data_IF_831703594757
#
_entry.id   IF_831703594757
#
_cell.length_a   1.000
_cell.length_b   1.000
_cell.length_c   1.000
_cell.angle_alpha   90.00
_cell.angle_beta   90.00
_cell.angle_gamma   90.00
#
_symmetry.space_group_name_H-M   'P 1'
#
loop_
_entity.id
_entity.type
_entity.pdbx_description
1 polymer ?
#
# COMPACT_ATOMS: atom_id res chain seq x y z
N UNK A 1 1.98 -28.71 29.96
CA UNK A 1 1.42 -27.81 29.29
C UNK A 1 2.07 -26.39 29.67
N UNK A 2 1.60 -25.76 31.19
CA UNK A 2 2.01 -24.38 31.45
C UNK A 2 3.33 -24.50 31.19
N UNK A 3 4.68 -25.06 31.42
CA UNK A 3 5.97 -24.58 31.15
C UNK A 3 6.27 -24.78 29.27
N UNK A 4 5.68 -25.42 28.47
CA UNK A 4 6.07 -25.22 27.17
C UNK A 4 5.38 -23.90 26.82
N UNK A 5 4.50 -23.52 27.40
CA UNK A 5 3.32 -22.38 26.82
C UNK A 5 4.24 -20.92 27.29
N UNK A 6 5.18 -21.11 28.88
CA UNK A 6 5.75 -20.17 29.11
C UNK A 6 7.16 -19.79 28.68
N UNK A 7 8.12 -21.07 27.87
CA UNK A 7 8.80 -20.85 27.19
C UNK A 7 8.92 -20.31 25.75
N UNK A 8 7.43 -20.90 25.05
CA UNK A 8 7.25 -20.35 23.70
C UNK A 8 7.05 -18.41 23.89
N UNK A 9 5.91 -18.37 24.87
CA UNK A 9 6.01 -16.97 25.31
C UNK A 9 7.49 -15.93 24.56
N UNK A 10 8.56 -16.93 26.12
CA UNK A 10 9.82 -15.92 26.45
C UNK A 10 10.51 -15.98 25.26
N UNK A 11 10.02 -16.81 23.69
CA UNK A 11 11.14 -17.07 22.85
C UNK A 11 10.41 -15.93 21.44
N UNK A 12 8.90 -15.62 21.52
CA UNK A 12 8.26 -14.79 20.85
C UNK A 12 8.40 -13.06 21.30
N UNK A 13 8.68 -12.85 22.94
CA UNK A 13 8.97 -11.54 22.88
C UNK A 13 9.94 -10.85 22.05
N UNK A 14 9.46 -9.61 21.56
CA UNK A 14 10.48 -8.93 21.17
C UNK A 14 11.57 -8.48 22.40
N UNK A 15 12.71 -9.45 22.24
CA UNK A 15 13.78 -9.14 23.58
C UNK A 15 15.51 -8.05 22.35
N UNK A 16 16.31 -7.83 22.82
CA UNK A 16 17.12 -7.07 22.39
C UNK A 16 17.91 -8.90 21.97
N UNK A 17 18.75 -8.68 20.91
CA UNK A 17 19.38 -10.17 20.37
C UNK A 17 18.56 -11.27 20.01
N UNK A 18 17.15 -11.60 20.61
CA UNK A 18 15.97 -12.80 20.14
C UNK A 18 16.07 -12.86 19.06
N UNK A 19 15.88 -14.66 18.51
CA UNK A 19 15.35 -14.49 17.28
C UNK A 19 14.01 -14.30 16.55
N UNK A 20 13.34 -13.95 17.30
CA UNK A 20 11.96 -13.42 17.37
C UNK A 20 12.33 -11.78 16.64
N UNK A 21 13.10 -11.19 17.53
CA UNK A 21 13.42 -10.12 17.02
C UNK A 21 14.28 -9.62 15.70
N UNK A 22 15.10 -10.39 15.43
CA UNK A 22 15.81 -10.65 14.30
C UNK A 22 15.23 -10.79 12.70
N UNK A 23 13.93 -12.00 13.22
CA UNK A 23 12.93 -12.27 12.53
C UNK A 23 12.13 -10.93 12.20
N UNK A 24 11.37 -10.42 13.26
CA UNK A 24 10.80 -9.12 13.18
C UNK A 24 11.27 -8.08 12.05
N UNK A 25 12.89 -7.60 12.57
CA UNK A 25 13.26 -6.46 11.94
C UNK A 25 13.55 -7.17 10.77
N UNK A 26 14.31 -7.86 10.16
CA UNK A 26 14.15 -8.40 8.67
C UNK A 26 13.63 -9.59 8.67
N UNK A 27 12.28 -9.71 7.97
CA UNK A 27 11.35 -10.67 7.75
C UNK A 27 12.12 -11.78 6.54
N UNK A 28 11.94 -12.71 6.66
CA UNK A 28 12.79 -14.22 5.67
C UNK A 28 11.50 -14.07 4.43
N UNK A 29 10.23 -13.51 4.61
CA UNK A 29 9.49 -14.01 4.01
C UNK A 29 8.88 -12.62 3.05
N UNK A 30 8.81 -12.55 1.42
CA UNK A 30 8.44 -11.58 0.53
C UNK A 30 7.38 -12.11 0.04
N UNK A 31 6.26 -10.84 0.27
CA UNK A 31 4.56 -11.41 0.04
C UNK A 31 4.71 -11.67 -1.71
N UNK A 32 3.95 -11.94 -2.72
CA UNK A 32 3.92 -11.80 -3.52
C UNK A 32 2.10 -11.09 -3.94
N UNK A 33 2.26 -9.43 -4.67
CA UNK A 33 1.52 -8.95 -4.82
C UNK A 33 0.95 -9.06 -5.97
N UNK A 34 -0.59 -9.35 -6.82
CA UNK A 34 -0.82 -9.33 -8.51
C UNK A 34 -1.88 -8.35 -8.14
N UNK A 35 -1.81 -7.47 -9.42
CA UNK A 35 -3.01 -6.13 -9.53
C UNK A 35 -3.40 -6.71 -10.87
N UNK A 36 -4.70 -6.92 -10.81
CA UNK A 36 -5.28 -6.84 -12.46
C UNK A 36 -6.07 -5.67 -11.94
N UNK A 37 -6.62 -5.00 -13.38
CA UNK A 37 -7.25 -3.71 -14.08
C UNK A 37 -8.40 -4.53 -14.81
N UNK A 38 -9.21 -3.16 -14.60
CA UNK A 38 -10.36 -2.96 -15.12
C UNK A 38 -10.37 -2.25 -16.31
N UNK A 39 -10.54 -3.07 -17.68
CA UNK A 39 -10.33 -2.08 -18.81
C UNK A 39 -11.75 -2.32 -19.28
N UNK A 40 -11.99 -1.00 -19.48
CA UNK A 40 -13.53 -0.18 -19.73
C UNK A 40 -13.52 -0.59 -21.58
N UNK A 41 -14.76 -1.68 -21.77
CA UNK A 41 -15.10 -1.82 -23.31
C UNK A 41 -16.00 -1.11 -24.28
N UNK A 42 -16.58 -0.28 -23.59
CA UNK A 42 -17.69 0.55 -23.97
C UNK A 42 -17.49 2.08 -23.36
N UNK A 43 -16.33 2.14 -23.56
CA UNK A 43 -16.42 4.20 -23.03
C UNK A 43 -16.91 4.77 -24.25
N UNK A 44 -17.08 5.06 -25.48
CA UNK A 44 -18.09 4.99 -25.77
C UNK A 44 -19.63 5.71 -25.83
N UNK A 45 -19.88 4.25 -25.20
CA UNK A 45 -21.95 4.40 -25.35
C UNK A 45 -21.70 5.05 -24.07
N UNK A 46 -21.13 4.63 -22.78
CA UNK A 46 -20.86 5.34 -21.91
C UNK A 46 -21.06 7.34 -21.35
N UNK A 47 -20.19 7.46 -22.87
CA UNK A 47 -19.82 9.09 -22.62
C UNK A 47 -21.17 9.50 -23.43
N UNK A 48 -21.80 8.53 -24.53
CA UNK A 48 -23.42 9.13 -25.25
C UNK A 48 -24.59 9.08 -24.43
N UNK A 49 -24.48 8.38 -23.56
CA UNK A 49 -25.71 8.14 -22.13
C UNK A 49 -25.40 7.44 -21.54
N UNK A 50 -24.48 8.32 -20.50
CA UNK A 50 -24.18 8.32 -19.16
C UNK A 50 -25.43 7.74 -17.95
N UNK A 51 -26.72 8.12 -18.45
CA UNK A 51 -27.81 7.44 -17.47
C UNK A 51 -27.96 6.36 -17.76
N UNK A 52 -28.47 5.39 -19.13
CA UNK A 52 -28.97 4.56 -19.45
C UNK A 52 -27.66 3.47 -19.67
N UNK A 53 -26.49 3.64 -20.24
CA UNK A 53 -25.27 2.69 -20.36
C UNK A 53 -24.81 1.94 -19.17
N UNK A 54 -25.10 1.08 -19.58
CA UNK A 54 -24.18 -0.51 -18.14
C UNK A 54 -22.85 -0.33 -18.13
N UNK A 55 -21.64 0.09 -17.76
CA UNK A 55 -20.24 -0.16 -17.96
C UNK A 55 -19.71 -1.58 -18.10
N UNK A 56 -19.48 -1.56 -19.60
CA UNK A 56 -18.69 -3.70 -19.44
C UNK A 56 -17.41 -3.40 -19.44
N UNK A 57 -16.97 -4.49 -18.60
CA UNK A 57 -15.57 -4.23 -17.77
C UNK A 57 -14.82 -5.47 -18.57
N UNK A 58 -13.71 -5.38 -18.70
CA UNK A 58 -12.50 -6.98 -18.75
C UNK A 58 -11.46 -6.84 -18.37
N UNK A 59 -11.24 -7.68 -17.11
CA UNK A 59 -10.16 -8.23 -15.99
C UNK A 59 -9.47 -8.39 -17.23
N UNK A 60 -8.26 -7.58 -16.75
CA UNK A 60 -6.07 -7.64 -17.05
C UNK A 60 -5.75 -9.10 -16.42
N UNK A 61 -4.64 -9.27 -17.37
CA UNK A 61 -3.71 -9.85 -17.28
C UNK A 61 -3.29 -9.51 -15.45
N UNK A 62 -2.58 -10.29 -14.53
CA UNK A 62 -1.80 -9.79 -13.21
C UNK A 62 -0.58 -9.57 -13.61
N UNK A 63 -0.17 -8.23 -13.09
CA UNK A 63 1.08 -7.31 -12.64
C UNK A 63 1.57 -8.35 -11.44
N UNK A 64 2.54 -8.76 -11.46
CA UNK A 64 3.07 -9.59 -9.94
C UNK A 64 4.04 -8.69 -9.79
N UNK A 65 4.23 -7.83 -8.37
CA UNK A 65 5.45 -7.47 -7.67
C UNK A 65 5.82 -8.14 -6.46
N UNK A 66 6.88 -8.18 -5.66
CA UNK A 66 7.46 -8.94 -4.98
C UNK A 66 7.62 -7.57 -3.66
N UNK A 67 6.61 -7.73 -2.36
CA UNK A 67 6.94 -6.91 -1.73
C UNK A 67 7.34 -7.21 -0.41
N UNK A 68 8.86 -6.42 0.27
CA UNK A 68 9.18 -6.51 1.29
C UNK A 68 9.28 -5.60 2.19
N UNK A 69 9.35 -6.21 3.79
CA UNK A 69 9.53 -4.61 4.77
C UNK A 69 10.55 -4.83 5.51
N UNK A 70 11.19 -4.11 5.93
CA UNK A 70 12.39 -4.15 6.89
C UNK A 70 12.02 -2.84 7.81
N UNK A 71 12.33 -3.14 9.11
CA UNK A 71 12.11 -2.14 10.19
C UNK A 71 13.94 -1.56 10.13
N UNK A 72 13.37 0.09 11.10
CA UNK A 72 14.87 0.29 10.74
C UNK A 72 14.40 1.53 11.93
N UNK A 73 15.40 2.25 12.45
CA UNK A 73 15.73 3.60 13.30
C UNK A 73 14.51 2.88 14.55
N UNK A 74 15.01 1.70 14.72
CA UNK A 74 14.45 1.01 16.18
C UNK A 74 15.14 1.66 17.58
N UNK A 75 14.14 1.86 18.07
CA UNK A 75 14.70 2.61 19.68
C UNK A 75 13.38 1.87 20.30
N UNK A 76 14.35 1.70 21.82
CA UNK A 76 13.53 0.57 22.87
C UNK A 76 13.11 2.10 23.85
N UNK A 77 11.99 1.55 24.66
CA UNK A 77 11.94 2.50 25.89
C UNK A 77 12.79 1.99 26.61
N UNK A 78 12.81 2.94 28.03
CA UNK A 78 14.05 2.29 28.75
C UNK A 78 13.98 1.07 30.03
N UNK A 79 12.46 1.21 29.59
CA UNK A 79 12.39 -0.62 30.87
C UNK A 79 12.05 -1.86 29.47
N UNK A 80 12.09 -1.25 28.37
CA UNK A 80 12.51 -2.52 27.35
C UNK A 80 10.44 -2.91 26.67
N UNK A 81 10.01 -2.18 27.15
CA UNK A 81 8.71 -2.78 27.34
C UNK A 81 7.73 -2.46 25.64
N UNK A 82 8.47 -1.66 25.36
CA UNK A 82 7.77 -0.81 23.99
C UNK A 82 8.95 -1.04 23.39
N UNK A 83 8.49 -0.73 21.47
CA UNK A 83 9.80 -0.38 20.89
C UNK A 83 8.91 0.50 19.81
N UNK A 84 9.69 1.61 19.12
CA UNK A 84 9.79 2.37 18.01
C UNK A 84 10.52 2.03 17.59
N UNK A 85 9.71 2.47 16.07
CA UNK A 85 10.27 1.68 14.40
C UNK A 85 10.17 2.60 13.43
N UNK A 86 10.60 2.63 12.08
CA UNK A 86 10.12 3.03 10.84
C UNK A 86 9.94 1.93 10.15
N UNK A 87 9.36 1.65 9.15
CA UNK A 87 9.33 0.50 8.05
C UNK A 87 9.63 0.93 6.72
N UNK A 88 10.58 0.65 6.37
CA UNK A 88 10.83 0.84 4.71
C UNK A 88 10.23 -0.36 3.96
N UNK A 89 10.30 -0.20 2.95
CA UNK A 89 9.08 -0.89 2.23
C UNK A 89 9.96 -0.93 0.37
N UNK A 90 10.23 -2.78 0.14
CA UNK A 90 10.99 -2.71 -1.00
C UNK A 90 9.68 -3.55 -2.38
N UNK A 91 9.49 -2.41 -3.31
CA UNK A 91 8.10 -3.15 -4.07
C UNK A 91 8.74 -3.17 -5.44
N UNK A 92 8.93 -4.58 -5.66
CA UNK A 92 9.66 -4.55 -7.17
C UNK A 92 9.22 -5.43 -8.16
N UNK A 93 8.82 -5.40 -9.31
CA UNK A 93 8.29 -6.08 -10.38
C UNK A 93 8.96 -7.55 -10.18
N UNK A 94 7.89 -9.11 -9.97
CA UNK A 94 8.42 -10.52 -9.79
C UNK A 94 9.21 -11.25 -10.71
N UNK A 95 10.25 -11.23 -10.28
CA UNK A 95 11.12 -12.14 -11.25
C UNK A 95 10.46 -12.72 -12.32
N UNK A 96 9.83 -13.88 -11.96
CA UNK A 96 9.31 -14.71 -13.20
C UNK A 96 7.85 -14.73 -13.12
N UNK A 97 6.84 -13.45 -12.24
CA UNK A 97 5.57 -13.90 -12.84
C UNK A 97 5.08 -12.54 -13.11
N UNK A 98 6.07 -11.38 -13.43
CA UNK A 98 5.85 -10.60 -13.98
C UNK A 98 6.20 -10.62 -15.41
N UNK A 99 5.13 -10.74 -16.58
CA UNK A 99 5.59 -10.78 -17.73
C UNK A 99 6.06 -9.69 -18.28
N UNK A 100 7.16 -9.38 -18.93
CA UNK A 100 7.67 -8.25 -19.50
C UNK A 100 7.22 -7.75 -20.47
N UNK A 101 6.32 -8.62 -21.55
CA UNK A 101 5.51 -8.11 -22.43
C UNK A 101 4.52 -7.05 -21.87
N UNK A 102 3.68 -7.47 -20.68
CA UNK A 102 2.85 -6.49 -20.28
C UNK A 102 3.16 -5.37 -19.99
N UNK A 103 4.72 -4.76 -20.33
CA UNK A 103 4.55 -3.46 -20.50
C UNK A 103 4.02 -2.64 -21.70
N UNK A 104 3.18 -3.53 -22.34
CA UNK A 104 3.09 -3.09 -23.81
C UNK A 104 1.12 -3.05 -23.45
N UNK A 105 0.48 -3.45 -22.27
CA UNK A 105 -0.70 -3.52 -22.45
C UNK A 105 -1.59 -2.10 -22.56
N UNK A 106 -2.31 -1.92 -23.05
CA UNK A 106 -2.67 -0.81 -23.46
C UNK A 106 -4.48 -1.32 -23.09
N UNK A 107 -5.29 -0.06 -22.63
CA UNK A 107 -6.64 -0.37 -22.59
C UNK A 107 -7.16 1.27 -22.05
N UNK A 108 -8.66 0.93 -22.00
CA UNK A 108 -9.12 2.04 -20.96
C UNK A 108 -9.55 2.18 -20.05
N UNK A 109 -8.30 2.78 -18.90
CA UNK A 109 -9.04 2.23 -17.40
C UNK A 109 -9.54 3.87 -16.75
N UNK A 110 -10.15 3.82 -15.44
CA UNK A 110 -10.30 4.79 -14.92
C UNK A 110 -9.40 6.16 -14.36
N UNK A 111 -9.83 7.37 -14.94
CA UNK A 111 -8.79 8.48 -15.14
C UNK A 111 -8.46 8.82 -13.42
N UNK A 112 -7.38 7.83 -13.05
CA UNK A 112 -6.53 8.50 -11.67
C UNK A 112 -6.38 10.12 -11.76
N UNK A 113 -5.98 10.69 -12.75
CA UNK A 113 -5.77 12.19 -12.86
C UNK A 113 -6.78 12.77 -12.18
N UNK A 114 -8.10 12.58 -12.47
CA UNK A 114 -9.80 12.92 -11.96
C UNK A 114 -9.70 12.79 -10.51
N UNK A 115 -9.08 11.52 -10.03
CA UNK A 115 -9.35 11.45 -8.28
C UNK A 115 -8.48 12.30 -7.73
N UNK A 116 -7.24 12.07 -8.31
CA UNK A 116 -6.16 12.79 -7.41
C UNK A 116 -6.97 14.40 -7.69
N UNK A 117 -6.86 15.09 -9.00
CA UNK A 117 -7.27 16.38 -8.96
C UNK A 117 -8.49 16.90 -8.05
N UNK A 118 -9.68 15.77 -7.96
CA UNK A 118 -10.79 16.43 -7.16
C UNK A 118 -10.46 16.27 -5.28
N UNK A 119 -8.96 15.53 -5.00
CA UNK A 119 -8.71 15.51 -3.85
C UNK A 119 -7.56 16.77 -3.60
N UNK A 120 -6.80 17.65 -4.58
CA UNK A 120 -6.31 18.31 -4.84
C UNK A 120 -6.50 19.57 -4.74
N UNK A 121 -7.76 19.72 -5.40
CA UNK A 121 -8.50 21.28 -5.92
C UNK A 121 -9.84 21.20 -5.34
N UNK A 122 -10.54 22.62 -5.17
CA UNK A 122 -11.87 22.17 -4.94
C UNK A 122 -12.97 21.78 -5.93
N UNK A 123 -14.00 21.37 -6.08
CA UNK A 123 -15.49 20.94 -7.25
C UNK A 123 -15.42 22.10 -8.02
N UNK A 124 -15.41 23.19 -7.74
CA UNK A 124 -15.44 24.11 -8.31
C UNK A 124 -14.46 24.80 -9.53
N UNK A 125 -13.59 24.20 -8.98
CA UNK A 125 -12.74 24.31 -10.03
C UNK A 125 -12.42 23.27 -11.43
N UNK A 126 -13.18 22.17 -11.13
CA UNK A 126 -12.87 21.01 -11.77
C UNK A 126 -13.40 21.34 -12.99
N UNK A 127 -14.71 21.83 -13.41
CA UNK A 127 -15.04 21.50 -14.94
C UNK A 127 -14.53 22.33 -15.68
N UNK A 128 -13.44 23.43 -15.32
CA UNK A 128 -13.01 24.27 -15.45
C UNK A 128 -11.65 23.88 -16.31
N UNK A 129 -10.96 23.15 -15.64
CA UNK A 129 -9.61 22.68 -15.54
C UNK A 129 -9.64 21.41 -17.16
N UNK A 130 -11.01 20.87 -17.19
CA UNK A 130 -11.53 19.62 -17.87
C UNK A 130 -11.82 20.36 -19.27
N UNK A 131 -12.36 20.97 -19.18
CA UNK A 131 -12.54 21.67 -20.80
C UNK A 131 -10.88 22.47 -20.96
N UNK A 132 -10.16 23.01 -20.53
CA UNK A 132 -8.85 23.95 -20.47
C UNK A 132 -7.59 22.79 -20.99
N UNK A 133 -7.88 21.43 -20.42
CA UNK A 133 -6.53 20.35 -20.81
C UNK A 133 -7.66 19.63 -22.26
N UNK A 134 -8.57 20.07 -22.65
CA UNK A 134 -8.95 19.22 -23.75
C UNK A 134 -9.22 17.83 -23.82
N UNK A 135 -9.86 17.54 -22.12
CA UNK A 135 -10.06 16.23 -21.81
C UNK A 135 -11.06 15.34 -21.99
N UNK A 136 -10.91 14.00 -22.80
CA UNK A 136 -11.59 13.30 -22.88
C UNK A 136 -12.44 12.29 -21.36
N UNK A 137 -13.49 11.98 -21.02
CA UNK A 137 -13.99 11.40 -19.86
C UNK A 137 -13.07 9.63 -19.52
N UNK A 138 -12.79 9.07 -21.20
CA UNK A 138 -12.21 7.74 -20.93
C UNK A 138 -10.94 8.08 -21.88
N UNK A 139 -9.67 7.68 -21.45
CA UNK A 139 -8.12 7.39 -22.28
C UNK A 139 -8.05 6.28 -22.50
N UNK A 140 -7.12 5.77 -23.74
CA UNK A 140 -6.33 4.94 -23.64
C UNK A 140 -5.28 4.93 -23.16
N UNK A 141 -4.38 4.06 -22.02
CA UNK A 141 -3.39 4.46 -21.63
C UNK A 141 -2.60 2.85 -21.45
N UNK A 142 -0.96 2.73 -21.15
CA UNK A 142 -0.54 1.62 -20.42
C UNK A 142 -1.26 1.07 -18.80
N UNK A 143 -1.42 0.05 -18.48
CA UNK A 143 -1.78 -1.00 -17.56
C UNK A 143 -0.86 -0.74 -16.68
N UNK A 144 0.67 -1.19 -17.15
CA UNK A 144 1.71 -0.78 -16.17
C UNK A 144 1.96 0.50 -15.59
N UNK A 145 1.79 1.46 -16.81
CA UNK A 145 1.71 3.00 -16.82
C UNK A 145 1.06 3.39 -15.57
N UNK A 146 -0.74 3.19 -15.35
CA UNK A 146 -1.20 3.34 -14.65
C UNK A 146 -0.97 2.44 -13.20
N UNK A 147 -0.25 1.70 -12.92
CA UNK A 147 -0.18 1.27 -11.79
C UNK A 147 1.58 1.84 -11.21
N UNK A 148 2.46 1.62 -11.94
CA UNK A 148 4.03 2.70 -11.84
C UNK A 148 3.94 3.74 -11.21
N UNK A 149 3.04 4.86 -12.25
CA UNK A 149 3.31 6.45 -12.86
C UNK A 149 3.44 6.80 -13.78
N UNK A 150 2.51 7.57 -13.99
CA UNK A 150 2.64 8.17 -15.75
C UNK A 150 2.20 9.72 -15.03
N UNK A 151 2.56 10.64 -16.61
CA UNK A 151 2.39 12.10 -16.18
C UNK A 151 1.35 12.44 -17.69
N UNK A 152 0.49 13.07 -17.34
CA UNK A 152 -0.26 14.03 -18.60
C UNK A 152 -0.09 15.11 -18.75
N UNK A 153 -0.84 15.80 -19.88
CA UNK A 153 -0.31 17.44 -19.89
C UNK A 153 -1.51 18.30 -18.52
N UNK A 154 -2.55 17.59 -18.82
CA UNK A 154 -3.21 17.92 -17.08
C UNK A 154 -2.21 18.29 -16.17
N UNK A 155 -2.28 16.93 -15.85
CA UNK A 155 -0.89 16.92 -14.91
C UNK A 155 0.56 18.13 -14.46
N UNK A 156 0.58 18.10 -15.62
CA UNK A 156 2.18 19.55 -16.15
C UNK A 156 1.29 20.64 -15.73
N UNK A 157 0.32 21.11 -16.39
CA UNK A 157 -0.33 21.97 -15.91
C UNK A 157 -0.75 22.30 -14.88
N UNK A 158 -1.39 21.95 -13.73
CA UNK A 158 -1.36 21.52 -12.22
C UNK A 158 -0.33 21.36 -11.75
N UNK A 159 0.62 21.05 -11.94
CA UNK A 159 1.67 20.32 -10.80
C UNK A 159 2.14 21.44 -10.06
N UNK A 160 2.52 22.65 -10.37
CA UNK A 160 3.08 23.80 -9.67
C UNK A 160 1.73 24.26 -8.15
N UNK A 161 0.55 23.96 -8.71
CA UNK A 161 -0.28 24.04 -7.50
C UNK A 161 -0.43 22.67 -6.66
N UNK A 162 0.24 21.62 -7.11
CA UNK A 162 -0.78 20.78 -6.13
C UNK A 162 0.42 20.84 -5.23
N UNK A 163 0.39 19.96 -4.07
CA UNK A 163 1.17 19.58 -2.87
C UNK A 163 1.02 18.54 -1.82
N UNK A 164 1.93 18.35 -1.04
CA UNK A 164 2.00 16.95 -0.97
C UNK A 164 2.77 16.15 -1.18
N UNK A 165 2.56 14.77 -1.69
CA UNK A 165 3.87 13.64 -2.15
C UNK A 165 3.90 13.33 -3.47
N UNK A 166 2.95 13.43 -4.08
CA UNK A 166 2.30 12.98 -5.46
C UNK A 166 2.74 14.06 -6.97
N UNK A 167 3.97 15.07 -6.88
CA UNK A 167 3.58 15.96 -7.56
C UNK A 167 4.77 15.49 -8.69
N UNK A 168 5.34 14.78 -8.91
CA UNK A 168 5.79 14.32 -9.96
C UNK A 168 5.18 13.32 -10.77
N UNK A 169 4.69 12.34 -10.71
CA UNK A 169 3.95 10.97 -11.37
C UNK A 169 2.53 11.01 -10.56
N UNK A 170 1.88 10.21 -11.51
CA UNK A 170 0.44 9.82 -10.33
C UNK A 170 -0.08 8.46 -11.10
N UNK A 171 -0.12 7.35 -10.31
CA UNK A 171 -0.07 5.79 -10.19
C UNK A 171 -0.72 5.29 -8.94
N UNK A 172 -1.34 3.89 -8.98
CA UNK A 172 -2.09 3.48 -8.29
C UNK A 172 -0.83 3.02 -7.02
N UNK A 173 -0.02 2.74 -7.64
CA UNK A 173 1.49 1.97 -6.23
C UNK A 173 2.52 2.86 -6.89
N UNK A 174 2.38 4.15 -7.16
CA UNK A 174 3.34 4.66 -7.40
C UNK A 174 4.09 5.43 -5.94
N UNK A 175 5.58 5.30 -5.93
CA UNK A 175 5.98 5.53 -4.62
C UNK A 175 5.86 4.79 -3.36
N UNK A 176 5.92 3.31 -4.44
CA UNK A 176 5.15 2.41 -2.80
C UNK A 176 6.84 1.71 -2.95
N UNK A 177 7.82 1.88 -3.83
CA UNK A 177 9.16 1.27 -3.98
C UNK A 177 9.85 2.36 -2.75
N UNK A 178 10.70 1.93 -1.95
CA UNK A 178 11.40 2.77 -1.44
C UNK A 178 10.61 3.68 -0.06
N UNK A 179 9.51 3.43 -0.12
CA UNK A 179 8.67 4.30 0.66
C UNK A 179 8.87 3.96 2.52
N UNK A 180 8.81 4.61 3.34
CA UNK A 180 8.72 4.87 4.60
C UNK A 180 7.59 5.22 5.45
N UNK A 181 7.47 4.26 6.48
CA UNK A 181 6.56 4.72 6.94
C UNK A 181 6.80 5.15 8.46
N UNK A 182 6.82 6.44 9.23
CA UNK A 182 7.10 6.46 10.40
C UNK A 182 6.78 6.23 12.10
N UNK A 183 6.76 6.41 12.72
CA UNK A 183 6.35 6.46 14.07
C UNK A 183 5.53 5.54 14.58
N UNK A 184 6.13 4.18 14.09
CA UNK A 184 5.09 3.63 15.16
C UNK A 184 5.76 2.92 16.27
N UNK A 185 4.80 2.64 17.22
CA UNK A 185 5.46 2.12 18.94
C UNK A 185 4.49 0.81 18.90
N UNK A 186 5.09 -0.63 19.33
CA UNK A 186 4.28 -1.35 19.99
C UNK A 186 4.94 -1.79 20.92
N UNK A 187 3.92 -2.72 21.89
CA UNK A 187 4.65 -3.59 22.61
C UNK A 187 5.40 -4.60 22.57
N UNK A 188 6.36 -4.55 23.38
CA UNK A 188 7.75 -5.39 23.25
C UNK A 188 7.06 -7.41 23.62
N UNK A 189 5.78 -7.17 24.63
CA UNK A 189 5.86 -8.40 24.83
C UNK A 189 6.47 -8.89 26.62
N UNK A 190 7.23 -8.16 26.74
CA UNK A 190 7.63 -7.83 27.92
C UNK A 190 7.08 -8.36 29.55
N UNK A 191 5.98 -7.25 29.65
CA UNK A 191 5.03 -6.90 30.61
C UNK A 191 4.34 -8.27 30.34
N UNK A 192 3.98 -8.97 29.77
CA UNK A 192 2.61 -9.94 29.81
C UNK A 192 3.72 -11.36 30.87
N UNK A 193 4.62 -11.21 30.79
CA UNK A 193 5.38 -12.25 32.21
C UNK A 193 5.46 -11.63 32.84
N UNK A 194 5.04 -10.85 33.36
CA UNK A 194 4.65 -10.23 34.86
C UNK A 194 3.01 -10.63 35.50
N UNK A 195 2.66 -11.87 35.27
CA UNK A 195 1.15 -12.33 36.06
C UNK A 195 1.99 -13.12 37.42
N UNK A 196 1.55 -12.07 38.09
CA UNK A 196 1.45 -12.65 40.00
C UNK A 196 1.10 -13.82 39.64
N UNK A 197 1.84 -14.48 40.62
CA UNK A 197 1.57 -15.76 41.02
C UNK A 197 0.37 -16.19 41.62
N UNK A 198 -0.36 -15.35 42.43
CA UNK A 198 -1.23 -15.19 43.76
C UNK A 198 -2.83 -15.04 42.70
N UNK A 199 -2.42 -14.66 42.40
CA UNK A 199 -4.72 -14.52 41.17
C UNK A 199 -5.23 -15.90 41.08
N UNK A 200 -4.57 -17.38 40.98
CA UNK A 200 -5.54 -17.96 40.39
C UNK A 200 -6.01 -19.17 42.21
N UNK A 201 -5.50 -19.06 43.02
CA UNK A 201 -5.99 -19.99 44.15
C UNK A 201 -6.87 -19.08 44.86
N UNK A 202 -8.07 -18.32 44.61
CA UNK A 202 -9.17 -18.43 45.50
C UNK A 202 -10.20 -19.08 44.63
N UNK A 203 -10.58 -19.76 43.82
CA UNK A 203 -11.65 -20.26 43.48
C UNK A 203 -12.29 -21.62 42.96
N UNK A 204 -11.23 -22.40 44.02
CA UNK A 204 -11.67 -23.62 44.29
C UNK A 204 -11.19 -24.49 45.63
N UNK A 205 -11.81 -23.43 46.41
CA UNK A 205 -12.18 -23.73 47.96
C UNK A 205 -13.40 -23.26 48.18
N UNK A 206 -15.08 -24.17 47.99
CA UNK A 206 -15.94 -24.22 48.62
C UNK A 206 -16.96 -25.05 47.59
#
# INVERSE_FOLDING_TARGET
KKIIINNVLKEVALKPDSPGYKTWLNPPTTITRAYRLFNITNPKEIVTDPATTTINIQETRPYSYLVSSTKQNVQWSENYTSISYSVHRSFTRHPTRFDSSSVNDKGVFIDFVRAMFRAQFPMQAVPKFYHLAGMKTFYHRNAVEQLEGFTSDLFNIVRQKMTGPNTAKSGFIYRYNGSRAYNYTIKSGMNIFRIPQNHFLRSLIL
#
